data_IF_956006290396
#
_entry.id   IF_956006290396
#
_cell.length_a   1.000
_cell.length_b   1.000
_cell.length_c   1.000
_cell.angle_alpha   90.00
_cell.angle_beta   90.00
_cell.angle_gamma   90.00
#
_symmetry.space_group_name_H-M   'P 1'
#
loop_
_entity.id
_entity.type
_entity.pdbx_description
1 polymer ?
#
# COMPACT_ATOMS: atom_id res chain seq x y z
N UNK A 1 52.59 -46.42 -34.46
CA UNK A 1 51.69 -45.83 -35.49
C UNK A 1 50.62 -46.62 -35.96
N UNK A 2 49.67 -46.10 -35.70
CA UNK A 2 47.73 -46.42 -36.04
C UNK A 2 47.30 -45.01 -35.74
N UNK A 3 46.52 -45.40 -36.57
CA UNK A 3 45.51 -44.06 -36.61
C UNK A 3 43.96 -44.27 -36.66
N UNK A 4 43.39 -43.82 -35.56
CA UNK A 4 41.96 -43.50 -35.21
C UNK A 4 41.70 -43.17 -35.98
N UNK A 5 40.19 -43.13 -36.86
CA UNK A 5 39.58 -42.49 -37.52
C UNK A 5 37.81 -42.16 -36.41
N UNK A 6 36.87 -41.31 -37.15
CA UNK A 6 35.56 -40.93 -36.72
C UNK A 6 35.40 -40.65 -35.21
N UNK A 7 34.54 -39.90 -34.65
CA UNK A 7 33.11 -39.51 -35.83
C UNK A 7 32.42 -38.04 -34.88
N UNK A 8 32.16 -37.49 -35.95
CA UNK A 8 31.09 -36.36 -36.04
C UNK A 8 30.63 -36.43 -35.56
N UNK A 9 29.82 -35.50 -34.00
CA UNK A 9 28.69 -35.69 -33.74
C UNK A 9 27.66 -34.38 -34.41
N UNK A 10 26.50 -35.01 -35.13
CA UNK A 10 25.25 -33.84 -35.92
C UNK A 10 24.83 -33.80 -34.84
N UNK A 11 24.46 -32.40 -34.12
CA UNK A 11 23.46 -32.55 -32.92
C UNK A 11 22.68 -31.92 -34.27
N UNK A 12 21.55 -32.63 -33.81
CA UNK A 12 19.99 -31.85 -34.51
C UNK A 12 19.51 -31.39 -33.19
N UNK A 13 19.59 -30.21 -33.97
CA UNK A 13 18.82 -29.40 -32.67
C UNK A 13 17.37 -29.32 -33.69
N UNK A 14 16.47 -29.91 -32.32
CA UNK A 14 14.99 -29.81 -31.94
C UNK A 14 14.48 -28.79 -31.86
N UNK A 15 13.71 -27.99 -32.57
CA UNK A 15 13.02 -26.87 -32.55
C UNK A 15 11.74 -27.28 -31.63
N UNK A 16 11.75 -26.83 -30.22
CA UNK A 16 11.02 -27.05 -29.24
C UNK A 16 10.08 -25.75 -29.68
N UNK A 17 9.28 -26.01 -30.37
CA UNK A 17 7.95 -25.02 -30.19
C UNK A 17 6.86 -24.88 -28.37
N UNK A 18 7.71 -23.34 -28.08
CA UNK A 18 7.76 -22.89 -27.41
C UNK A 18 5.77 -22.66 -27.58
N UNK A 19 5.09 -23.16 -26.66
CA UNK A 19 3.67 -23.36 -26.68
C UNK A 19 3.54 -22.45 -25.36
N UNK A 20 3.33 -20.90 -25.57
CA UNK A 20 2.69 -20.17 -24.43
C UNK A 20 1.95 -20.51 -23.69
N UNK A 21 1.56 -21.03 -22.41
CA UNK A 21 0.35 -21.53 -22.26
C UNK A 21 0.06 -20.20 -21.50
N UNK A 22 -1.60 -19.33 -22.01
CA UNK A 22 -2.14 -18.46 -21.05
C UNK A 22 -2.96 -19.04 -20.17
N UNK A 23 -2.16 -18.81 -18.90
CA UNK A 23 -2.56 -19.03 -17.71
C UNK A 23 -3.83 -18.11 -17.56
N UNK A 24 -5.16 -19.04 -17.62
CA UNK A 24 -6.18 -18.01 -17.47
C UNK A 24 -6.55 -17.25 -16.06
N UNK A 25 -6.76 -15.97 -16.28
CA UNK A 25 -6.68 -15.07 -15.03
C UNK A 25 -7.73 -16.14 -14.18
N UNK A 26 -7.91 -15.67 -12.66
CA UNK A 26 -8.53 -15.94 -11.43
C UNK A 26 -9.70 -15.56 -11.58
N UNK A 27 -10.83 -15.93 -11.12
CA UNK A 27 -11.94 -16.16 -10.55
C UNK A 27 -12.35 -14.27 -10.24
N UNK A 28 -13.02 -13.18 -10.37
CA UNK A 28 -13.04 -12.14 -9.77
C UNK A 28 -13.59 -12.28 -8.65
N UNK A 29 -14.76 -13.01 -7.99
CA UNK A 29 -15.13 -13.81 -6.66
C UNK A 29 -14.31 -13.89 -6.16
N UNK A 30 -13.49 -14.81 -6.87
CA UNK A 30 -12.75 -15.46 -5.51
C UNK A 30 -11.58 -14.21 -5.20
N UNK A 31 -10.56 -13.80 -6.37
CA UNK A 31 -10.05 -12.70 -5.88
C UNK A 31 -10.51 -11.25 -5.00
N UNK A 32 -11.85 -11.42 -4.67
CA UNK A 32 -12.44 -10.35 -3.89
C UNK A 32 -12.50 -11.00 -2.48
N UNK A 33 -12.59 -12.44 -2.86
CA UNK A 33 -13.04 -12.95 -1.08
C UNK A 33 -11.31 -12.75 -0.66
N UNK A 34 -10.03 -13.55 -1.28
CA UNK A 34 -8.85 -13.46 -1.15
C UNK A 34 -8.40 -12.04 -0.76
N UNK A 35 -8.71 -10.73 -1.20
CA UNK A 35 -8.56 -9.22 -1.01
C UNK A 35 -9.26 -9.43 0.54
N UNK A 36 -10.40 -9.72 0.93
CA UNK A 36 -11.13 -9.56 2.09
C UNK A 36 -10.51 -10.76 3.25
N UNK A 37 -10.03 -11.36 2.62
CA UNK A 37 -9.01 -12.50 3.67
C UNK A 37 -8.09 -11.92 4.24
N UNK A 38 -6.77 -11.54 3.54
CA UNK A 38 -5.52 -10.69 3.18
C UNK A 38 -5.83 -9.70 4.53
N UNK A 39 -6.47 -8.59 4.13
CA UNK A 39 -7.25 -7.98 5.24
C UNK A 39 -7.48 -8.25 6.77
N UNK A 40 -8.74 -9.14 6.30
CA UNK A 40 -8.94 -9.70 7.62
C UNK A 40 -8.04 -11.20 8.69
N UNK A 41 -7.34 -11.19 7.77
CA UNK A 41 -6.12 -12.21 8.65
C UNK A 41 -5.30 -11.21 9.64
N UNK A 42 -4.91 -10.07 9.21
CA UNK A 42 -4.26 -9.41 9.39
C UNK A 42 -2.85 -9.85 9.01
N UNK A 43 -2.71 -9.90 7.82
CA UNK A 43 -1.43 -10.52 6.44
C UNK A 43 -1.23 -8.85 6.42
N UNK A 44 -2.16 -7.97 5.53
CA UNK A 44 -2.09 -6.77 5.06
C UNK A 44 -1.10 -5.84 6.41
N UNK A 45 -1.61 -5.77 7.57
CA UNK A 45 -1.04 -5.05 9.21
C UNK A 45 0.34 -5.53 8.97
N UNK A 46 0.64 -6.62 8.96
CA UNK A 46 2.08 -7.12 9.15
C UNK A 46 2.94 -7.28 7.59
N UNK A 47 2.37 -7.22 6.76
CA UNK A 47 3.09 -7.03 5.36
C UNK A 47 3.15 -5.30 5.53
N UNK A 48 2.84 -4.38 5.90
CA UNK A 48 2.53 -3.16 6.11
C UNK A 48 3.92 -2.87 7.17
N UNK A 49 3.90 -3.24 8.08
CA UNK A 49 4.37 -3.09 9.01
C UNK A 49 5.87 -3.14 8.67
N UNK A 50 5.72 -4.43 8.54
CA UNK A 50 7.35 -5.08 7.48
C UNK A 50 7.96 -4.06 6.58
N UNK A 51 7.12 -3.67 5.60
CA UNK A 51 8.01 -2.41 4.55
C UNK A 51 8.39 -1.47 5.37
N UNK A 52 7.72 -0.74 6.16
CA UNK A 52 7.26 0.80 7.50
C UNK A 52 8.90 0.38 8.24
N UNK A 53 9.34 -0.77 9.13
CA UNK A 53 10.05 -0.79 9.62
C UNK A 53 11.31 -0.27 9.67
N UNK A 54 12.07 -0.80 7.96
CA UNK A 54 13.13 -0.04 7.91
C UNK A 54 13.30 1.36 7.60
N UNK A 55 11.89 2.00 6.98
CA UNK A 55 12.07 3.70 7.24
C UNK A 55 11.73 4.04 8.39
N UNK A 56 11.40 3.33 10.00
CA UNK A 56 11.82 4.39 10.71
C UNK A 56 13.21 3.79 11.55
N UNK A 57 13.89 3.08 11.26
CA UNK A 57 15.41 2.69 11.65
C UNK A 57 16.31 3.52 10.60
N UNK A 58 15.46 3.66 9.54
CA UNK A 58 16.66 4.79 8.74
C UNK A 58 16.55 6.23 9.38
N UNK A 59 15.16 6.81 9.47
CA UNK A 59 14.70 8.00 10.02
C UNK A 59 15.64 8.34 11.61
N UNK A 60 15.27 7.13 12.03
CA UNK A 60 16.34 7.74 13.57
C UNK A 60 18.14 7.85 13.21
N UNK A 61 18.18 6.60 12.39
CA UNK A 61 19.90 6.90 11.90
C UNK A 61 20.18 8.06 11.64
N UNK A 62 19.04 8.54 10.33
CA UNK A 62 19.41 9.34 9.58
C UNK A 62 19.54 11.16 10.52
N UNK A 63 18.94 11.15 11.49
CA UNK A 63 18.70 11.98 12.15
C UNK A 63 19.87 12.27 13.29
N UNK A 64 20.15 11.35 13.75
CA UNK A 64 21.28 10.64 14.15
C UNK A 64 22.19 11.22 13.64
N UNK A 65 22.80 11.55 12.47
CA UNK A 65 24.07 11.75 11.59
C UNK A 65 23.37 13.61 11.21
N UNK A 66 22.52 14.27 11.76
CA UNK A 66 22.07 15.40 10.87
C UNK A 66 23.33 16.48 11.25
N UNK A 67 23.97 17.07 10.39
CA UNK A 67 24.88 18.34 10.66
C UNK A 67 24.60 19.13 11.37
N UNK A 68 25.05 19.99 11.93
CA UNK A 68 24.62 21.44 12.53
C UNK A 68 23.68 22.12 11.20
N UNK A 69 22.47 22.56 11.85
CA UNK A 69 21.50 23.24 11.01
C UNK A 69 20.63 22.43 9.70
N UNK A 70 21.08 21.51 9.63
CA UNK A 70 20.82 20.48 8.94
C UNK A 70 18.88 20.28 8.97
N UNK A 71 18.18 20.74 8.02
CA UNK A 71 16.49 20.49 8.53
C UNK A 71 16.10 19.02 7.35
N UNK A 72 15.94 18.12 8.17
CA UNK A 72 15.18 17.07 7.62
C UNK A 72 13.97 16.77 7.34
N UNK A 73 13.31 16.05 6.39
CA UNK A 73 12.22 16.04 6.71
C UNK A 73 11.81 14.57 5.98
N UNK A 74 10.87 14.16 6.16
CA UNK A 74 10.21 12.84 5.61
C UNK A 74 8.37 13.61 5.00
N UNK A 75 8.01 12.79 3.70
CA UNK A 75 7.26 12.95 3.16
C UNK A 75 6.82 11.86 2.79
N UNK A 76 4.93 12.02 3.17
CA UNK A 76 4.27 10.97 3.37
C UNK A 76 2.99 11.47 2.77
N UNK A 77 2.25 10.19 1.41
CA UNK A 77 0.96 10.07 1.26
C UNK A 77 0.11 9.88 2.29
N UNK A 78 -1.25 10.27 1.52
CA UNK A 78 -2.34 10.51 2.36
C UNK A 78 -2.74 8.64 2.00
N UNK A 79 -3.34 9.28 1.40
CA UNK A 79 -4.71 8.25 0.84
C UNK A 79 -3.79 6.49 0.84
N UNK A 80 -4.34 5.45 1.44
CA UNK A 80 -4.02 4.31 1.72
C UNK A 80 -2.40 4.11 1.79
N UNK A 81 -1.83 5.17 2.66
CA UNK A 81 -0.56 5.46 3.32
C UNK A 81 -0.50 5.68 4.79
N UNK A 82 -1.10 6.63 5.09
CA UNK A 82 -1.58 7.14 6.52
C UNK A 82 -2.77 7.10 6.35
N UNK A 83 -3.84 7.51 6.07
CA UNK A 83 -4.81 7.20 6.16
C UNK A 83 -5.61 5.79 5.06
N UNK A 84 -6.03 4.64 5.87
CA UNK A 84 -7.06 3.72 4.31
C UNK A 84 -8.19 3.89 3.98
N UNK A 85 -8.34 3.37 2.95
CA UNK A 85 -9.85 4.16 2.42
C UNK A 85 -10.19 2.20 2.27
N UNK A 86 -9.72 1.61 2.85
CA UNK A 86 -10.24 0.06 3.13
C UNK A 86 -11.56 0.04 3.53
N UNK A 87 -12.99 0.59 4.61
CA UNK A 87 -13.72 0.69 4.62
C UNK A 87 -15.03 1.30 3.64
N UNK A 88 -14.44 1.93 2.58
CA UNK A 88 -15.39 2.55 1.41
C UNK A 88 -15.06 1.51 0.33
N UNK A 89 -13.34 1.31 -0.04
CA UNK A 89 -13.18 0.08 -0.58
C UNK A 89 -14.05 -1.08 -1.16
N UNK A 90 -13.99 -1.66 0.34
CA UNK A 90 -14.79 -2.68 0.77
C UNK A 90 -16.07 -2.91 0.73
N UNK A 91 -16.50 -1.49 1.44
CA UNK A 91 -18.42 -1.69 0.91
C UNK A 91 -18.63 -1.43 -0.47
N UNK A 92 -17.73 -1.09 -1.76
CA UNK A 92 -17.69 -1.06 -2.87
C UNK A 92 -17.65 -2.25 -3.82
N UNK A 93 -17.12 -3.55 -2.97
CA UNK A 93 -17.09 -4.62 -3.20
C UNK A 93 -15.63 -4.52 -3.75
N UNK A 94 -14.30 -3.65 -3.60
CA UNK A 94 -13.08 -3.10 -4.25
C UNK A 94 -13.56 -2.06 -5.44
N UNK A 95 -14.73 -1.90 -6.20
CA UNK A 95 -14.94 -0.57 -7.19
C UNK A 95 -14.36 0.41 -7.05
N UNK A 96 -13.80 1.24 -7.83
CA UNK A 96 -14.08 2.63 -7.44
C UNK A 96 -15.21 3.16 -8.02
N UNK A 97 -15.83 4.00 -7.15
CA UNK A 97 -16.84 4.70 -7.64
C UNK A 97 -16.15 6.64 -7.25
N UNK A 98 -16.37 7.28 -8.09
CA UNK A 98 -16.05 8.49 -7.83
C UNK A 98 -17.40 9.47 -7.36
N UNK A 99 -18.29 9.35 -7.22
CA UNK A 99 -19.47 9.90 -6.76
C UNK A 99 -20.76 8.71 -6.05
N UNK A 100 -21.10 9.10 -4.86
CA UNK A 100 -22.18 8.41 -4.49
C UNK A 100 -22.20 8.54 -2.62
N UNK A 101 -23.16 8.57 -2.55
CA UNK A 101 -23.56 8.60 -1.05
C UNK A 101 -23.00 7.31 0.01
N UNK A 102 -22.41 7.76 0.97
CA UNK A 102 -21.99 6.63 2.33
C UNK A 102 -22.95 6.48 2.89
N UNK A 103 -24.30 6.69 3.32
CA UNK A 103 -25.52 6.60 4.23
C UNK A 103 -25.30 5.19 4.59
N UNK A 104 -24.85 4.27 3.42
CA UNK A 104 -25.37 2.83 3.66
C UNK A 104 -23.93 1.84 4.37
N UNK A 105 -22.91 2.50 4.74
CA UNK A 105 -22.07 1.89 5.28
C UNK A 105 -22.18 0.99 6.53
N UNK A 106 -21.40 0.15 6.87
CA UNK A 106 -20.29 -0.63 6.06
C UNK A 106 -20.67 -1.54 4.55
N UNK A 107 -21.93 -1.37 3.76
CA UNK A 107 -22.40 -1.79 2.52
C UNK A 107 -22.15 -0.39 1.40
N UNK A 108 -21.89 -1.01 -0.06
CA UNK A 108 -22.14 -0.19 -0.98
C UNK A 108 -23.06 0.74 -1.89
N UNK A 109 -23.12 1.36 -2.18
CA UNK A 109 -22.21 2.47 -2.73
C UNK A 109 -21.93 3.37 -1.93
N UNK A 110 -20.44 3.83 -1.52
CA UNK A 110 -19.53 5.08 -1.13
C UNK A 110 -18.54 5.69 -1.51
N UNK A 111 -18.83 6.55 -2.81
CA UNK A 111 -17.94 7.28 -3.54
C UNK A 111 -17.14 8.20 -2.70
N UNK A 112 -16.11 7.97 -3.85
CA UNK A 112 -15.10 8.70 -3.39
C UNK A 112 -14.40 10.43 -2.41
N UNK A 113 -15.83 11.20 -3.28
CA UNK A 113 -16.14 12.35 -3.03
C UNK A 113 -16.84 12.29 -1.85
N UNK A 114 -18.13 11.21 -1.41
CA UNK A 114 -18.68 10.92 0.35
C UNK A 114 -17.36 10.60 0.92
N UNK A 115 -16.77 9.66 0.62
CA UNK A 115 -15.88 8.95 1.97
C UNK A 115 -14.86 10.04 2.24
N UNK A 116 -14.46 11.16 1.45
CA UNK A 116 -12.97 12.03 1.69
C UNK A 116 -14.27 12.80 2.54
N UNK A 117 -15.68 13.08 2.06
CA UNK A 117 -16.11 14.39 3.23
C UNK A 117 -16.72 13.83 4.25
N UNK A 118 -16.61 12.42 4.97
CA UNK A 118 -17.03 11.66 6.07
C UNK A 118 -15.81 12.35 7.01
N UNK A 119 -14.57 12.30 6.19
CA UNK A 119 -13.22 12.35 7.89
C UNK A 119 -13.32 11.63 8.60
N UNK A 120 -13.68 10.21 7.92
CA UNK A 120 -13.68 8.97 9.00
C UNK A 120 -12.71 8.05 8.61
N UNK A 121 -11.50 7.99 7.68
CA UNK A 121 -10.73 7.32 7.54
C UNK A 121 -9.76 7.20 8.60
N UNK A 122 -9.44 5.52 8.20
CA UNK A 122 -8.87 5.29 9.87
C UNK A 122 -7.56 5.24 9.40
N UNK A 123 -6.49 5.89 10.19
CA UNK A 123 -5.26 5.53 10.24
C UNK A 123 -4.34 4.30 9.84
N UNK A 124 -3.39 3.90 9.24
CA UNK A 124 -3.01 3.26 8.97
C UNK A 124 -1.66 2.73 10.43
N UNK A 125 -1.62 2.33 11.25
CA UNK A 125 -0.59 2.30 12.59
C UNK A 125 0.42 2.12 12.12
N UNK A 126 1.43 1.17 11.02
CA UNK A 126 2.19 1.21 11.11
C UNK A 126 3.48 2.21 10.65
N UNK A 127 2.41 3.11 9.62
CA UNK A 127 2.92 4.20 8.93
C UNK A 127 2.10 5.69 10.08
N UNK A 128 1.76 5.31 11.36
CA UNK A 128 1.58 6.06 12.16
C UNK A 128 2.95 5.87 13.16
N UNK A 129 3.07 4.84 13.77
CA UNK A 129 4.66 4.62 14.22
C UNK A 129 5.81 5.31 13.74
N UNK A 130 5.74 5.49 11.98
CA UNK A 130 6.92 6.23 11.42
C UNK A 130 6.69 7.44 11.40
N UNK A 131 5.20 7.88 11.13
CA UNK A 131 5.19 9.81 11.69
C UNK A 131 5.67 9.93 13.04
N UNK A 132 5.22 8.76 13.89
CA UNK A 132 5.62 9.41 15.51
C UNK A 132 7.17 9.24 15.83
N UNK A 133 7.80 7.98 15.03
CA UNK A 133 9.72 8.24 14.90
C UNK A 133 10.34 9.33 14.25
N UNK A 134 9.37 9.96 13.60
CA UNK A 134 9.81 11.42 12.77
C UNK A 134 9.78 12.31 13.62
N UNK A 135 8.76 12.58 14.63
CA UNK A 135 8.77 13.84 15.21
C UNK A 135 9.40 13.53 16.42
N UNK A 136 9.65 12.45 16.74
CA UNK A 136 10.31 12.40 18.37
C UNK A 136 11.51 12.36 18.03
N UNK A 137 11.86 12.22 16.42
CA UNK A 137 13.72 12.64 16.08
C UNK A 137 13.93 13.83 15.49
N UNK A 138 12.93 15.05 15.40
CA UNK A 138 12.75 16.26 15.25
C UNK A 138 13.02 16.66 13.56
N UNK A 139 12.00 15.36 12.99
CA UNK A 139 12.50 15.41 11.31
C UNK A 139 11.25 15.81 10.95
N UNK A 140 10.77 17.14 10.11
CA UNK A 140 9.82 17.39 9.62
C UNK A 140 8.30 16.22 8.96
N UNK A 141 7.46 16.38 8.99
CA UNK A 141 6.79 15.66 8.27
C UNK A 141 5.72 16.08 7.24
N UNK A 142 6.02 16.12 6.20
CA UNK A 142 4.92 16.80 5.20
C UNK A 142 3.50 15.47 4.18
N UNK A 143 2.79 15.86 4.30
CA UNK A 143 1.72 15.54 3.80
C UNK A 143 1.25 15.81 2.43
N UNK A 144 1.87 15.04 1.58
CA UNK A 144 1.29 15.20 -0.13
C UNK A 144 0.36 14.75 -0.68
N UNK A 145 -0.73 15.04 -1.11
CA UNK A 145 -1.86 14.38 -2.19
C UNK A 145 -2.20 14.85 -3.20
N UNK A 146 -2.87 13.41 -4.10
CA UNK A 146 -3.26 13.99 -5.50
C UNK A 146 -4.52 15.25 -5.35
N UNK A 147 -4.58 16.34 -6.29
CA UNK A 147 -6.25 16.94 -6.37
C UNK A 147 -7.34 16.42 -6.92
N UNK A 148 -7.13 15.08 -7.69
CA UNK A 148 -8.52 14.47 -7.27
C UNK A 148 -9.02 13.42 -6.48
N UNK A 149 -8.00 13.29 -5.35
CA UNK A 149 -8.13 13.33 -4.24
C UNK A 149 -8.25 14.44 -2.92
N UNK A 150 -7.72 15.30 -3.09
CA UNK A 150 -7.80 16.22 -2.51
C UNK A 150 -9.53 16.94 -2.18
N UNK A 151 -10.19 16.53 -2.66
CA UNK A 151 -11.56 16.43 -1.69
C UNK A 151 -11.88 16.33 -0.21
N UNK A 152 -11.44 16.01 0.38
CA UNK A 152 -11.41 16.32 2.17
C UNK A 152 -11.47 17.85 2.79
N UNK A 153 -12.57 18.05 3.38
CA UNK A 153 -13.48 19.38 3.61
C UNK A 153 -11.94 19.89 4.30
N UNK A 154 -11.48 19.00 5.17
CA UNK A 154 -10.25 18.69 6.65
C UNK A 154 -9.33 17.88 6.40
N UNK A 155 -8.58 17.92 5.63
CA UNK A 155 -7.24 16.89 6.23
C UNK A 155 -6.74 16.89 7.37
N UNK A 156 -6.72 17.72 7.90
CA UNK A 156 -6.25 17.65 9.47
C UNK A 156 -6.94 17.04 10.26
N UNK A 157 -7.62 16.79 10.24
CA UNK A 157 -9.15 16.55 11.35
C UNK A 157 -8.90 15.32 11.67
N UNK A 158 -8.30 14.03 10.53
CA UNK A 158 -8.35 13.20 10.58
C UNK A 158 -7.35 12.34 11.68
N UNK A 159 -5.76 13.49 10.65
CA UNK A 159 -4.52 13.16 11.32
C UNK A 159 -4.32 13.16 12.89
N UNK A 160 -4.93 13.95 13.75
CA UNK A 160 -5.42 14.94 15.02
C UNK A 160 -5.93 13.93 15.74
N UNK A 161 -7.19 13.03 15.31
CA UNK A 161 -7.59 12.41 16.40
C UNK A 161 -7.17 11.17 17.30
N UNK A 162 -7.43 10.63 18.13
CA UNK A 162 -6.67 10.14 19.25
C UNK A 162 -7.62 8.68 18.92
N UNK A 163 -7.35 7.68 18.64
CA UNK A 163 -8.55 6.61 17.74
C UNK A 163 -8.57 6.04 19.05
N UNK A 164 -8.06 6.33 20.59
CA UNK A 164 -8.28 5.80 21.79
C UNK A 164 -10.19 5.69 22.18
N UNK A 165 -11.19 5.96 21.20
CA UNK A 165 -12.18 6.07 21.61
C UNK A 165 -13.14 5.32 21.68
N UNK A 166 -13.20 4.32 20.15
CA UNK A 166 -14.60 3.45 19.54
C UNK A 166 -13.54 1.71 19.49
N UNK A 167 -13.78 1.36 20.95
CA UNK A 167 -14.26 -0.41 20.69
C UNK A 167 -15.50 -0.37 20.70
#
# INVERSE_FOLDING_TARGET
MNLIWKFGVITAACLASISATAEQPQNLSDLKADISHYFDSGSYDGDVQTAIQSGIVWVESRSAQAGEGEQLAVVLDIDDTALSSRPAQHANGYGFFPVGSCDLLPKGPCGWTGWAALSEAPMIEANRDLYEAAIAAGVTVFFLSSPLLASRSDPGGNLDQPQASRL
#
